data_IF_567144233418
#
_entry.id   IF_567144233418
#
_cell.length_a   1.000
_cell.length_b   1.000
_cell.length_c   1.000
_cell.angle_alpha   90.00
_cell.angle_beta   90.00
_cell.angle_gamma   90.00
#
_symmetry.space_group_name_H-M   'P 1'
#
loop_
_entity.id
_entity.type
_entity.pdbx_description
1 polymer ?
#
# COMPACT_ATOMS: atom_id res chain seq x y z
N UNK A 1 25.39 43.89 33.66
CA UNK A 1 25.85 43.64 32.00
C UNK A 1 24.67 43.18 31.54
N UNK A 2 23.64 43.94 31.40
CA UNK A 2 22.54 43.89 30.39
C UNK A 2 22.94 43.09 28.93
N UNK A 3 21.89 41.97 28.36
CA UNK A 3 22.59 41.55 27.33
C UNK A 3 20.85 40.61 27.04
N UNK A 4 19.86 41.93 25.97
CA UNK A 4 19.00 41.34 25.34
C UNK A 4 18.62 40.30 24.37
N UNK A 5 17.73 39.57 24.56
CA UNK A 5 16.47 38.98 23.79
C UNK A 5 17.48 38.57 21.82
N UNK A 6 16.37 37.26 21.63
CA UNK A 6 16.06 37.19 20.58
C UNK A 6 15.61 35.67 20.31
N UNK A 7 14.13 36.26 20.40
CA UNK A 7 13.03 35.36 19.92
C UNK A 7 12.85 35.44 18.69
N UNK A 8 12.67 34.73 17.66
CA UNK A 8 12.45 34.55 16.50
C UNK A 8 11.39 33.48 15.75
N UNK A 9 9.88 34.35 15.85
CA UNK A 9 9.02 32.93 15.21
C UNK A 9 8.73 33.07 13.42
N UNK A 10 8.94 32.69 12.81
CA UNK A 10 9.35 32.60 11.24
C UNK A 10 7.63 31.86 11.59
N UNK A 11 6.71 32.99 10.90
CA UNK A 11 5.14 32.61 10.60
C UNK A 11 5.26 32.62 8.86
N UNK A 12 5.22 31.29 8.19
CA UNK A 12 5.03 31.59 6.61
C UNK A 12 3.27 30.64 6.49
N UNK A 13 2.71 31.84 6.26
CA UNK A 13 1.47 31.66 5.44
C UNK A 13 1.27 31.33 4.57
N UNK A 14 1.11 30.36 3.74
CA UNK A 14 0.85 30.45 1.99
C UNK A 14 -0.76 30.56 1.95
N UNK A 15 -1.14 31.70 1.51
CA UNK A 15 -2.72 32.04 0.34
C UNK A 15 -2.57 31.46 -0.53
N UNK A 16 -3.55 30.53 -0.94
CA UNK A 16 -3.59 30.77 -2.26
C UNK A 16 -5.34 31.03 -2.46
N UNK A 17 -5.19 32.02 -3.47
CA UNK A 17 -6.53 32.36 -4.10
C UNK A 17 -6.59 31.88 -5.51
N UNK A 18 -7.78 31.41 -5.65
CA UNK A 18 -8.47 31.12 -6.68
C UNK A 18 -9.93 30.71 -6.69
N UNK A 19 -10.83 31.15 -6.50
CA UNK A 19 -12.21 32.11 -7.54
C UNK A 19 -12.33 31.18 -8.97
N UNK A 20 -13.92 31.16 -8.11
CA UNK A 20 -14.43 30.01 -9.66
C UNK A 20 -16.25 29.79 -8.67
N UNK A 21 -17.04 31.01 -9.45
CA UNK A 21 -17.86 31.19 -8.93
C UNK A 21 -19.19 30.09 -9.79
N UNK A 22 -20.14 30.28 -8.92
CA UNK A 22 -21.61 30.00 -9.87
C UNK A 22 -22.06 28.69 -9.44
N UNK A 23 -23.39 28.36 -8.73
CA UNK A 23 -24.35 29.48 -8.41
C UNK A 23 -25.51 29.32 -7.68
N UNK A 24 -26.53 30.00 -6.44
CA UNK A 24 -27.56 29.58 -6.00
C UNK A 24 -28.68 29.43 -6.81
N UNK A 25 -29.25 28.10 -6.34
CA UNK A 25 -30.75 28.30 -6.31
C UNK A 25 -31.52 27.51 -5.23
N UNK A 26 -32.19 28.19 -4.73
CA UNK A 26 -32.47 28.35 -3.06
C UNK A 26 -33.75 27.21 -2.72
N UNK A 27 -34.30 27.05 -1.40
CA UNK A 27 -35.09 26.21 -1.20
C UNK A 27 -36.26 25.98 -1.29
N UNK A 28 -36.82 24.52 -1.52
CA UNK A 28 -38.51 24.26 -1.62
C UNK A 28 -38.61 22.85 -1.33
N UNK A 29 -39.04 22.45 -0.38
CA UNK A 29 -40.65 21.52 -0.23
C UNK A 29 -39.89 20.44 -0.46
N UNK A 30 -39.97 19.75 0.92
CA UNK A 30 -40.36 18.02 1.27
C UNK A 30 -41.94 17.97 1.10
N UNK A 31 -42.27 17.11 0.02
CA UNK A 31 -43.27 16.20 -0.18
C UNK A 31 -43.22 14.55 -0.30
N UNK A 32 -43.19 14.31 0.55
CA UNK A 32 -43.57 12.50 0.19
C UNK A 32 -44.85 12.82 -0.23
N UNK A 33 -45.68 11.87 -1.44
CA UNK A 33 -46.29 11.27 -1.55
C UNK A 33 -46.76 10.54 -3.45
N UNK A 34 -46.80 9.44 -3.06
CA UNK A 34 -48.05 8.62 -3.97
C UNK A 34 -47.66 8.75 -5.28
N UNK A 35 -47.77 7.40 -5.68
CA UNK A 35 -48.14 7.03 -7.49
C UNK A 35 -49.34 6.94 -7.64
N UNK A 36 -49.88 8.30 -7.93
CA UNK A 36 -51.42 8.05 -8.46
C UNK A 36 -51.03 7.65 -10.19
N UNK A 37 -51.52 6.57 -10.26
CA UNK A 37 -51.82 6.55 -11.87
C UNK A 37 -52.82 6.96 -12.38
N UNK A 38 -52.52 7.90 -13.17
CA UNK A 38 -53.77 8.66 -14.47
C UNK A 38 -53.49 7.84 -15.82
N UNK A 39 -54.78 7.18 -16.08
CA UNK A 39 -54.15 7.18 -17.21
C UNK A 39 -54.59 8.25 -18.21
N UNK A 40 -54.07 8.92 -19.07
CA UNK A 40 -55.16 9.87 -20.34
C UNK A 40 -54.04 9.39 -21.32
N UNK A 41 -55.10 8.79 -22.42
CA UNK A 41 -54.72 8.43 -23.59
C UNK A 41 -54.84 9.91 -24.25
N UNK A 42 -53.78 10.45 -25.45
CA UNK A 42 -53.92 11.42 -26.41
C UNK A 42 -52.60 10.74 -27.34
N UNK A 43 -53.36 10.61 -28.60
CA UNK A 43 -52.70 10.02 -29.69
C UNK A 43 -52.20 11.02 -30.06
N UNK A 44 -51.54 10.94 -30.90
CA UNK A 44 -50.48 11.73 -32.70
C UNK A 44 -49.19 12.49 -32.17
N UNK A 45 -48.24 12.02 -32.28
CA UNK A 45 -46.86 12.49 -34.05
C UNK A 45 -45.70 11.52 -33.84
N UNK A 46 -45.58 10.93 -34.43
CA UNK A 46 -44.68 10.17 -34.87
C UNK A 46 -43.47 10.69 -35.03
N UNK A 47 -42.32 11.40 -34.69
CA UNK A 47 -41.53 11.98 -35.28
C UNK A 47 -40.03 10.90 -34.67
N UNK A 48 -39.64 10.08 -35.75
CA UNK A 48 -38.68 8.91 -35.16
C UNK A 48 -37.37 9.72 -35.51
N UNK A 49 -37.43 10.39 -34.63
CA UNK A 49 -36.25 10.79 -34.67
C UNK A 49 -34.76 9.85 -34.44
N UNK A 50 -34.06 9.29 -34.85
CA UNK A 50 -32.99 7.80 -34.69
C UNK A 50 -32.72 7.93 -33.19
N UNK A 51 -32.62 7.12 -32.28
CA UNK A 51 -32.25 7.65 -31.21
C UNK A 51 -30.20 8.17 -31.26
N UNK A 52 -30.13 8.92 -31.10
CA UNK A 52 -28.98 9.47 -30.15
C UNK A 52 -28.08 8.34 -29.43
N UNK A 53 -26.95 7.56 -30.32
CA UNK A 53 -26.75 6.61 -29.54
C UNK A 53 -25.69 7.03 -28.71
N UNK A 54 -26.09 7.15 -27.15
CA UNK A 54 -25.23 8.17 -25.95
C UNK A 54 -24.40 6.42 -25.62
N UNK A 55 -23.32 6.63 -26.16
CA UNK A 55 -22.27 5.75 -25.75
C UNK A 55 -22.05 6.21 -24.26
N UNK A 56 -23.23 5.75 -23.24
CA UNK A 56 -22.59 5.65 -21.72
C UNK A 56 -20.97 5.25 -21.63
N UNK A 57 -20.53 5.96 -21.25
CA UNK A 57 -18.94 5.38 -20.83
C UNK A 57 -18.82 5.34 -19.68
N UNK A 58 -19.58 4.17 -19.15
CA UNK A 58 -18.80 3.48 -17.92
C UNK A 58 -18.16 3.52 -17.56
N UNK A 59 -17.67 4.35 -16.43
CA UNK A 59 -16.22 4.39 -15.88
C UNK A 59 -16.00 3.56 -15.32
N UNK A 60 -14.62 2.88 -16.05
CA UNK A 60 -13.46 1.59 -15.82
C UNK A 60 -13.91 2.02 -14.01
N UNK A 61 -14.43 1.01 -12.65
CA UNK A 61 -14.14 0.75 -11.70
C UNK A 61 -12.97 0.61 -11.52
N UNK A 62 -12.13 1.53 -10.26
CA UNK A 62 -10.93 1.87 -9.65
C UNK A 62 -11.05 0.79 -8.52
N UNK A 63 -9.89 0.00 -8.60
CA UNK A 63 -9.75 -0.59 -7.01
C UNK A 63 -8.76 0.02 -6.05
N UNK A 64 -9.49 0.71 -4.21
CA UNK A 64 -8.47 1.47 -3.61
C UNK A 64 -8.11 0.69 -2.70
N UNK A 65 -7.08 1.14 -2.03
CA UNK A 65 -6.80 0.36 -1.07
C UNK A 65 -7.71 0.28 0.43
N UNK A 66 -7.96 -0.96 0.94
CA UNK A 66 -8.47 -1.58 2.01
C UNK A 66 -8.09 -2.57 2.10
N UNK A 67 -8.39 -2.80 3.59
CA UNK A 67 -8.47 -4.36 3.91
C UNK A 67 -9.34 -4.75 5.09
N UNK A 68 -10.02 -6.23 4.92
CA UNK A 68 -11.17 -6.37 6.00
C UNK A 68 -10.56 -6.46 7.65
N UNK A 69 -11.38 -6.35 8.37
CA UNK A 69 -11.58 -6.39 9.64
C UNK A 69 -10.93 -7.91 10.20
N UNK A 70 -9.84 -7.39 10.94
CA UNK A 70 -8.87 -8.35 11.45
C UNK A 70 -8.66 -8.77 12.58
N UNK A 71 -7.94 -10.11 13.38
CA UNK A 71 -8.26 -10.50 14.21
C UNK A 71 -8.44 -9.74 15.90
N UNK A 72 -9.34 -10.04 16.28
CA UNK A 72 -9.49 -9.26 17.67
C UNK A 72 -8.38 -9.55 18.59
N UNK A 73 -7.50 -10.33 18.65
CA UNK A 73 -6.29 -10.19 19.23
C UNK A 73 -4.89 -10.79 18.98
N UNK A 74 -4.04 -9.96 18.38
CA UNK A 74 -3.28 -10.26 17.63
C UNK A 74 -2.03 -10.98 18.22
N UNK A 75 -1.75 -12.76 17.57
CA UNK A 75 -1.14 -13.34 17.98
C UNK A 75 0.70 -13.27 17.42
N UNK A 76 0.92 -12.66 15.92
CA UNK A 76 1.87 -12.57 15.60
C UNK A 76 2.20 -10.97 15.43
N UNK A 77 3.82 -11.08 15.14
CA UNK A 77 4.16 -9.90 14.37
C UNK A 77 3.14 -9.14 13.54
N UNK A 78 2.76 -10.17 12.03
CA UNK A 78 1.95 -9.71 11.15
C UNK A 78 0.42 -9.38 11.80
N UNK A 79 0.06 -9.99 12.70
CA UNK A 79 -1.24 -9.40 13.34
C UNK A 79 -1.60 -8.04 13.63
N UNK A 80 0.13 -7.37 13.87
CA UNK A 80 0.12 -6.42 14.79
C UNK A 80 -0.06 -5.33 13.38
N UNK A 81 0.82 -5.46 12.84
CA UNK A 81 1.09 -4.70 11.23
C UNK A 81 0.09 -4.55 10.92
N UNK A 82 -0.95 -6.02 10.72
CA UNK A 82 -2.10 -5.97 9.66
C UNK A 82 -3.38 -5.25 10.53
N UNK A 83 -3.59 -5.03 11.90
CA UNK A 83 -4.35 -4.28 12.76
C UNK A 83 -3.84 -2.83 12.48
N UNK A 84 -2.58 -2.14 12.33
CA UNK A 84 -2.44 -0.84 12.23
C UNK A 84 -2.44 -0.71 10.89
N UNK A 85 -2.61 -1.47 10.01
CA UNK A 85 -3.06 -1.01 8.28
C UNK A 85 -4.34 -0.97 8.45
N UNK A 86 -5.45 -1.46 8.96
CA UNK A 86 -7.06 -2.14 9.20
C UNK A 86 -7.03 -0.43 9.43
N UNK A 87 -6.47 0.12 10.24
CA UNK A 87 -6.43 1.37 11.41
C UNK A 87 -6.03 2.65 10.42
N UNK A 88 -5.44 2.20 9.23
CA UNK A 88 -5.00 3.29 8.62
C UNK A 88 -3.80 3.75 9.01
N UNK A 89 -3.00 3.56 9.95
CA UNK A 89 -2.10 4.10 10.36
C UNK A 89 -0.72 4.14 10.02
N UNK A 90 -0.41 3.82 8.74
CA UNK A 90 0.83 3.43 7.63
C UNK A 90 1.95 3.82 8.18
N UNK A 91 2.26 5.06 8.84
CA UNK A 91 3.58 5.35 10.28
C UNK A 91 3.96 4.64 10.65
N UNK A 92 2.59 4.23 11.93
CA UNK A 92 2.69 2.97 12.83
C UNK A 92 3.08 1.70 11.88
N UNK A 93 2.24 1.30 11.31
CA UNK A 93 2.89 0.05 10.60
C UNK A 93 3.78 0.10 10.25
N UNK A 94 4.74 0.92 9.51
CA UNK A 94 5.98 1.22 9.02
C UNK A 94 7.04 0.84 10.15
N UNK A 95 6.85 1.63 11.31
CA UNK A 95 7.29 1.71 12.34
C UNK A 95 7.67 0.27 12.92
N UNK A 96 6.44 -0.49 12.86
CA UNK A 96 6.04 -1.96 13.65
C UNK A 96 6.88 -2.84 12.44
N UNK A 97 6.72 -2.52 11.42
CA UNK A 97 7.13 -4.04 10.48
C UNK A 97 9.22 -3.36 10.46
N UNK A 98 9.37 -2.15 10.07
CA UNK A 98 11.08 -2.17 10.68
C UNK A 98 11.51 -2.16 12.01
N UNK A 99 10.42 -2.98 12.91
CA UNK A 99 11.25 -2.99 13.77
C UNK A 99 11.25 -4.79 14.33
N UNK A 100 9.81 -5.24 13.27
CA UNK A 100 9.78 -6.60 13.81
C UNK A 100 10.34 -8.03 11.83
N UNK A 101 10.71 -7.37 11.44
CA UNK A 101 10.69 -7.98 10.20
C UNK A 101 11.42 -8.94 10.51
N UNK A 102 12.06 -9.60 11.02
CA UNK A 102 13.20 -10.41 11.46
C UNK A 102 12.30 -11.56 12.09
N UNK A 103 11.77 -10.70 12.92
CA UNK A 103 10.50 -11.81 13.54
C UNK A 103 9.30 -12.52 12.84
N UNK A 104 8.96 -12.01 11.39
CA UNK A 104 7.88 -11.91 10.62
C UNK A 104 8.11 -13.98 10.34
N UNK A 105 6.86 -14.86 10.33
CA UNK A 105 7.00 -16.20 9.88
C UNK A 105 7.92 -16.59 8.74
N UNK A 106 7.78 -15.60 7.79
CA UNK A 106 8.34 -15.81 6.67
C UNK A 106 9.03 -14.35 6.29
N UNK A 107 10.20 -14.92 5.08
CA UNK A 107 10.70 -14.28 4.50
C UNK A 107 10.35 -13.09 3.65
N UNK A 108 9.17 -13.62 2.93
CA UNK A 108 8.26 -13.63 2.02
C UNK A 108 7.16 -12.29 2.65
N UNK A 109 6.88 -12.31 3.99
CA UNK A 109 5.79 -11.32 4.39
C UNK A 109 6.72 -10.09 4.54
N UNK A 110 7.87 -9.53 4.41
CA UNK A 110 8.67 -8.52 5.15
C UNK A 110 8.06 -7.25 3.87
N UNK A 111 8.59 -8.04 2.63
CA UNK A 111 8.65 -7.11 1.05
C UNK A 111 6.64 -7.16 0.77
N UNK A 112 5.84 -8.10 1.18
CA UNK A 112 4.37 -7.92 1.28
C UNK A 112 3.94 -7.24 2.04
N UNK A 113 4.13 -6.88 3.44
CA UNK A 113 4.02 -6.11 4.03
C UNK A 113 4.06 -4.72 3.81
N UNK A 114 6.05 -4.18 3.28
CA UNK A 114 6.52 -3.28 2.73
C UNK A 114 4.93 -2.80 2.03
N UNK A 115 5.05 -3.63 0.94
CA UNK A 115 4.07 -3.20 -0.30
C UNK A 115 2.84 -2.41 0.11
N UNK A 116 2.08 -3.30 1.24
CA UNK A 116 1.00 -2.82 2.28
C UNK A 116 0.51 -1.47 2.31
N UNK A 117 1.83 -1.20 3.46
CA UNK A 117 1.98 0.33 4.19
C UNK A 117 2.50 1.15 2.71
N UNK A 118 3.26 0.75 1.67
CA UNK A 118 3.29 1.83 0.58
C UNK A 118 2.07 2.16 0.21
N UNK A 119 1.17 1.52 -0.31
CA UNK A 119 0.00 1.40 -0.92
C UNK A 119 -1.30 2.55 0.26
N UNK A 120 -0.99 1.77 1.55
CA UNK A 120 -1.39 2.94 2.89
C UNK A 120 -0.97 4.08 2.28
N UNK A 121 -0.37 4.59 2.44
CA UNK A 121 0.37 5.62 1.94
C UNK A 121 0.21 6.43 0.63
N UNK A 122 -0.56 5.76 -0.57
CA UNK A 122 -0.95 6.50 -1.91
C UNK A 122 0.86 6.05 -2.58
N UNK A 123 1.77 5.20 -2.57
CA UNK A 123 2.91 4.72 -3.10
C UNK A 123 2.46 3.82 -3.70
N UNK A 124 2.36 3.73 -4.60
CA UNK A 124 1.76 2.71 -5.70
C UNK A 124 3.12 2.39 -6.73
N UNK A 125 4.06 2.60 -7.17
CA UNK A 125 5.20 2.92 -7.72
C UNK A 125 5.94 1.83 -6.69
N UNK A 126 6.09 2.12 -5.29
CA UNK A 126 7.48 1.79 -3.99
C UNK A 126 6.43 0.51 -3.82
N UNK A 127 5.40 0.22 -3.56
CA UNK A 127 4.47 -1.36 -3.58
C UNK A 127 4.58 -1.87 -4.86
N UNK A 128 4.76 -1.96 -5.85
CA UNK A 128 4.88 -2.71 -7.04
C UNK A 128 6.26 -3.44 -6.85
N UNK A 129 7.28 -2.41 -6.46
CA UNK A 129 8.85 -2.92 -6.06
C UNK A 129 8.71 -4.39 -5.17
N UNK A 130 8.35 -3.79 -4.59
CA UNK A 130 7.96 -4.25 -2.90
C UNK A 130 7.23 -5.89 -2.89
N UNK A 131 6.20 -5.66 -3.82
CA UNK A 131 5.38 -6.51 -4.40
C UNK A 131 6.22 -7.73 -5.48
N UNK A 132 7.38 -7.27 -5.85
CA UNK A 132 7.84 -7.64 -6.89
C UNK A 132 8.81 -8.70 -6.18
N UNK A 133 9.63 -8.12 -5.40
CA UNK A 133 10.52 -8.55 -4.07
C UNK A 133 10.09 -9.99 -3.33
N UNK A 134 8.45 -9.61 -3.06
CA UNK A 134 7.65 -11.04 -2.26
C UNK A 134 7.50 -11.74 -3.16
N UNK A 135 6.47 -11.59 -4.64
CA UNK A 135 6.95 -12.44 -5.81
C UNK A 135 7.72 -13.64 -5.95
N UNK A 136 8.82 -12.65 -6.39
CA UNK A 136 10.33 -14.01 -6.35
C UNK A 136 10.55 -14.88 -4.68
N UNK A 137 10.53 -14.80 -3.94
CA UNK A 137 10.31 -15.24 -2.64
C UNK A 137 9.06 -16.58 -2.58
N UNK A 138 8.31 -16.36 -3.74
CA UNK A 138 6.71 -17.32 -3.43
C UNK A 138 5.46 -16.81 -2.44
N UNK A 139 5.11 -16.73 -3.29
CA UNK A 139 3.21 -16.47 -2.73
C UNK A 139 2.57 -17.26 -2.09
N UNK A 140 3.16 -18.63 -1.76
CA UNK A 140 2.29 -19.24 -1.24
C UNK A 140 1.77 -19.27 -0.18
N UNK A 141 0.47 -19.57 0.32
CA UNK A 141 0.53 -19.38 1.58
C UNK A 141 0.06 -20.61 2.34
N UNK A 142 0.30 -20.56 4.14
CA UNK A 142 -0.24 -21.70 5.02
C UNK A 142 -1.18 -22.11 4.74
N UNK A 143 -1.71 -23.39 5.12
CA UNK A 143 -3.42 -23.30 4.96
C UNK A 143 -3.88 -23.71 6.46
N UNK A 144 -4.61 -23.33 6.78
CA UNK A 144 -5.27 -24.10 8.46
C UNK A 144 -5.20 -22.81 9.63
N UNK A 145 -6.26 -23.28 10.42
CA UNK A 145 -6.62 -22.16 11.20
C UNK A 145 -5.38 -21.47 12.45
N UNK A 146 -4.25 -21.15 11.66
CA UNK A 146 -2.55 -21.47 12.56
C UNK A 146 -2.13 -20.23 12.64
N UNK A 147 -1.86 -19.07 12.97
CA UNK A 147 -0.69 -17.61 12.52
C UNK A 147 -2.21 -16.80 11.58
N UNK A 148 -0.89 -16.27 11.43
CA UNK A 148 -1.10 -15.12 10.12
C UNK A 148 -1.71 -15.21 9.16
N UNK A 149 -1.72 -17.10 8.70
CA UNK A 149 -2.20 -16.98 6.87
C UNK A 149 -3.68 -16.39 6.84
N UNK A 150 -4.37 -15.68 7.78
CA UNK A 150 -5.36 -15.00 6.94
C UNK A 150 -5.39 -13.62 6.64
N UNK A 151 -4.64 -12.75 8.23
CA UNK A 151 -4.18 -11.47 7.43
C UNK A 151 -3.10 -11.65 6.17
N UNK A 152 -2.29 -12.60 6.09
CA UNK A 152 -1.24 -12.90 4.71
C UNK A 152 -2.10 -12.41 3.72
N UNK A 153 -3.21 -13.53 3.39
CA UNK A 153 -4.02 -13.82 2.59
C UNK A 153 -4.33 -12.50 2.08
N UNK A 154 -5.39 -11.77 3.07
CA UNK A 154 -6.19 -10.16 2.84
C UNK A 154 -5.21 -9.38 2.40
N UNK A 155 -4.07 -9.19 3.02
CA UNK A 155 -3.06 -7.65 2.44
C UNK A 155 -2.07 -8.67 0.85
N UNK A 156 -2.48 -10.37 0.70
CA UNK A 156 -2.03 -10.26 -0.83
C UNK A 156 -3.23 -10.01 -1.74
N UNK A 157 -4.61 -9.77 -1.70
CA UNK A 157 -5.51 -10.01 -2.06
C UNK A 157 -5.74 -8.35 -1.98
N UNK A 158 -5.33 -7.59 -1.07
CA UNK A 158 -5.39 -5.95 -1.22
C UNK A 158 -4.48 -5.50 -1.79
N UNK A 159 -3.31 -6.06 -2.14
CA UNK A 159 -1.99 -5.53 -2.85
C UNK A 159 -2.56 -5.54 -4.09
N UNK A 160 -2.43 -6.98 -4.14
CA UNK A 160 -2.89 -7.28 -6.24
C UNK A 160 -4.10 -6.52 -6.54
N UNK A 161 -4.95 -6.47 -5.43
CA UNK A 161 -6.33 -5.36 -6.16
C UNK A 161 -6.25 -3.64 -6.39
N UNK A 162 -5.43 -3.60 -5.75
CA UNK A 162 -4.60 -1.86 -6.26
C UNK A 162 -3.57 -2.57 -7.62
N UNK A 163 -2.73 -3.41 -7.22
CA UNK A 163 -1.71 -3.19 -8.29
C UNK A 163 -2.05 -3.31 -9.84
N UNK A 164 -2.85 -4.56 -9.59
CA UNK A 164 -3.52 -4.94 -10.98
C UNK A 164 -4.93 -4.59 -11.11
N UNK A 165 -5.46 -3.76 -10.50
CA UNK A 165 -6.71 -3.52 -10.89
C UNK A 165 -8.10 -3.93 -11.27
N UNK A 166 -8.11 -5.06 -10.22
CA UNK A 166 -9.32 -6.03 -10.22
C UNK A 166 -9.97 -6.29 -8.49
N UNK A 167 -10.78 -7.23 -8.68
CA UNK A 167 -11.34 -7.17 -7.28
C UNK A 167 -10.85 -8.09 -6.28
N UNK A 168 -10.75 -7.59 -5.17
CA UNK A 168 -9.58 -8.53 -4.25
C UNK A 168 -10.67 -9.58 -4.00
N UNK A 169 -11.59 -10.39 -4.12
CA UNK A 169 -12.47 -11.99 -4.18
C UNK A 169 -12.13 -12.40 -5.43
N UNK A 170 -11.53 -11.76 -6.18
CA UNK A 170 -10.91 -12.51 -7.60
C UNK A 170 -9.75 -13.15 -7.60
N UNK A 171 -8.59 -12.70 -6.71
CA UNK A 171 -7.62 -12.79 -6.20
C UNK A 171 -7.37 -14.30 -5.05
N UNK A 172 -6.86 -15.28 -5.59
CA UNK A 172 -6.87 -16.19 -5.17
C UNK A 172 -5.32 -16.43 -4.49
N UNK A 173 -5.57 -17.30 -3.43
CA UNK A 173 -4.44 -17.19 -2.06
C UNK A 173 -4.00 -18.71 -2.32
N UNK A 174 -2.87 -19.12 -3.14
CA UNK A 174 -2.44 -20.09 -3.62
C UNK A 174 -2.29 -20.62 -2.23
N UNK A 175 -2.37 -21.79 -1.66
CA UNK A 175 -1.97 -22.80 -0.36
C UNK A 175 -1.10 -23.59 -1.29
N UNK A 176 0.19 -24.17 0.03
CA UNK A 176 1.19 -24.40 -0.44
C UNK A 176 1.91 -24.19 0.84
N UNK A 177 3.40 -24.59 1.08
CA UNK A 177 4.57 -24.55 1.89
C UNK A 177 5.25 -23.27 1.67
N UNK A 178 4.93 -21.84 2.32
CA UNK A 178 5.40 -20.64 2.29
C UNK A 178 7.36 -21.19 2.61
N UNK A 179 7.62 -19.63 1.60
CA UNK A 179 9.26 -19.86 1.89
C UNK A 179 9.67 -19.72 3.18
N UNK A 180 10.63 -20.42 3.65
CA UNK A 180 11.63 -20.49 5.10
C UNK A 180 12.46 -19.67 5.02
N UNK A 181 12.83 -19.07 6.20
CA UNK A 181 14.13 -18.62 6.29
C UNK A 181 15.31 -19.15 6.19
N UNK A 182 16.11 -18.63 5.58
CA UNK A 182 17.36 -19.38 5.35
C UNK A 182 18.33 -19.94 6.78
N UNK A 183 17.85 -19.19 7.79
CA UNK A 183 18.28 -18.85 9.58
C UNK A 183 17.07 -18.78 10.15
N UNK A 184 17.06 -19.70 11.44
CA UNK A 184 16.43 -19.27 12.89
C UNK A 184 16.96 -18.02 13.41
N UNK A 185 18.48 -17.90 13.38
CA UNK A 185 19.09 -16.89 14.21
C UNK A 185 18.69 -15.40 13.49
N UNK A 186 17.36 -14.71 14.49
CA UNK A 186 17.40 -13.46 13.75
C UNK A 186 18.42 -12.75 13.70
N UNK A 187 19.87 -12.74 14.08
CA UNK A 187 20.81 -11.64 13.91
C UNK A 187 21.16 -11.97 12.42
N UNK A 188 20.97 -13.07 11.86
CA UNK A 188 21.72 -13.67 10.84
C UNK A 188 21.00 -14.05 9.76
N UNK A 189 19.69 -13.04 9.78
CA UNK A 189 18.67 -12.65 8.63
C UNK A 189 18.61 -11.43 8.16
N UNK A 190 18.82 -11.92 6.44
CA UNK A 190 18.91 -10.88 5.64
C UNK A 190 17.87 -9.90 5.63
N UNK A 191 17.63 -8.92 5.49
CA UNK A 191 16.66 -7.78 5.46
C UNK A 191 16.23 -7.97 3.97
N UNK A 192 14.87 -9.16 3.36
CA UNK A 192 14.37 -9.14 1.90
C UNK A 192 13.99 -7.78 1.83
N UNK A 193 13.63 -6.98 1.67
CA UNK A 193 12.89 -5.66 1.33
C UNK A 193 14.51 -4.90 0.63
N UNK A 194 15.68 -5.03 1.33
CA UNK A 194 16.67 -4.47 0.63
C UNK A 194 17.32 -5.44 -0.30
N UNK A 195 18.40 -4.89 -0.79
CA UNK A 195 19.40 -5.79 -1.68
C UNK A 195 20.69 -6.05 -0.95
N UNK A 196 20.82 -5.64 0.86
CA UNK A 196 21.93 -5.59 1.16
C UNK A 196 21.66 -6.93 1.92
N UNK A 197 23.15 -7.60 1.65
CA UNK A 197 23.54 -9.13 2.42
C UNK A 197 23.84 -8.54 4.25
N UNK A 198 22.88 -8.65 4.91
CA UNK A 198 23.34 -8.33 6.45
C UNK A 198 23.93 -9.50 7.28
N UNK A 199 25.35 -9.34 7.49
CA UNK A 199 26.17 -10.21 7.80
C UNK A 199 27.20 -10.94 6.89
N UNK A 200 27.63 -10.08 5.65
CA UNK A 200 28.48 -10.71 5.38
C UNK A 200 29.37 -9.22 5.29
N UNK A 201 30.46 -9.07 6.37
CA UNK A 201 31.14 -8.35 7.09
C UNK A 201 32.60 -8.38 5.55
N UNK A 202 31.96 -7.91 4.32
CA UNK A 202 33.22 -7.22 3.29
C UNK A 202 34.18 -6.59 3.93
N UNK A 203 35.05 -7.86 4.34
CA UNK A 203 36.88 -7.65 4.82
C UNK A 203 37.32 -6.84 3.13
N UNK A 204 36.85 -5.24 2.53
CA UNK A 204 37.31 -5.02 1.27
C UNK A 204 39.40 -5.27 1.75
N UNK A 205 39.32 -6.36 0.98
CA UNK A 205 41.06 -6.49 1.14
C UNK A 205 42.00 -4.99 0.35
N UNK A 206 41.87 -3.94 0.77
CA UNK A 206 42.73 -3.31 -0.38
C UNK A 206 43.99 -4.20 -0.67
N UNK A 207 44.09 -4.70 -1.97
CA UNK A 207 45.62 -4.89 -2.40
C UNK A 207 46.30 -3.78 -2.73
N UNK A 208 47.08 -3.27 -1.64
CA UNK A 208 47.93 -2.10 -2.01
C UNK A 208 48.85 -2.57 -2.62
N UNK A 209 49.17 -2.41 -4.04
CA UNK A 209 50.07 -2.60 -4.70
C UNK A 209 51.46 -1.31 -4.54
N UNK A 210 52.44 -2.11 -3.75
CA UNK A 210 53.73 -1.49 -3.63
C UNK A 210 54.69 -1.53 -4.63
N UNK A 211 54.22 -0.12 -5.06
CA UNK A 211 55.18 -0.77 -6.84
C UNK A 211 56.32 -0.26 -5.49
N UNK A 212 57.77 -0.66 -5.91
CA UNK A 212 59.09 -0.35 -5.61
C UNK A 212 60.01 0.19 -6.97
N UNK A 213 59.85 1.43 -6.88
CA UNK A 213 60.47 2.16 -7.95
C UNK A 213 62.34 1.78 -7.45
N UNK A 214 63.06 0.99 -7.76
CA UNK A 214 64.52 0.89 -7.68
C UNK A 214 65.11 2.40 -8.73
N UNK A 215 65.68 2.97 -7.86
CA UNK A 215 66.76 4.15 -8.69
C UNK A 215 68.06 3.33 -8.33
N UNK A 216 68.38 3.28 -9.53
CA UNK A 216 70.00 2.95 -9.77
C UNK A 216 70.90 4.01 -10.06
N UNK A 217 71.80 4.87 -9.40
CA UNK A 217 72.42 5.81 -9.76
C UNK A 217 73.86 4.75 -10.17
N UNK A 218 74.36 5.66 -11.53
CA UNK A 218 75.60 5.37 -12.02
C UNK A 218 76.46 6.82 -11.73
#
# INVERSE_FOLDING_TARGET
MDGCRGIVPLALALVLAGCGSGALSGPGDTFVETTTTTTETTQETTTITPPKKTTTTTPKRQYGWNLPSGPRSPTTNEDVIYTRLVEKACDQAQQELDRTWSGLQTPRNAPLYQAAVDLCGGKASAARSMFAKAAKLGLAMHQGDGGSAECDCAVLKAVRSVLDQVPQDSVRCTPGTPPRWPTNDPFAKDDPRTDVVEGRTTTTTKTTTSTTTTTSSS
#
